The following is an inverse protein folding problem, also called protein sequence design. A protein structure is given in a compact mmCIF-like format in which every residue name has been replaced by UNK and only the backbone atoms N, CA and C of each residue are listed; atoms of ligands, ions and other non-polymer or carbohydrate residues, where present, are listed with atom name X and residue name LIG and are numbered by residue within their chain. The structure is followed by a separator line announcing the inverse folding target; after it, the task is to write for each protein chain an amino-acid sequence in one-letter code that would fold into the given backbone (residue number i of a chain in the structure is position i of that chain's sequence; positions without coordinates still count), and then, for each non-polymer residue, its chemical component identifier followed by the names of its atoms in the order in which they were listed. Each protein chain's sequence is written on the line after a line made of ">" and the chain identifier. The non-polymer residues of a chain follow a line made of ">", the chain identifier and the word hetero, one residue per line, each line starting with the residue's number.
data_IF_805321154424
#
_entry.id   IF_805321154424
#
_cell.length_a   1.000
_cell.length_b   1.000
_cell.length_c   1.000
_cell.angle_alpha   90.00
_cell.angle_beta   90.00
_cell.angle_gamma   90.00
#
_symmetry.space_group_name_H-M   'P 1'
#
loop_
_entity.id
_entity.type
_entity.pdbx_description
1 polymer ?
#
# COMPACT_ATOMS: atom_id res chain seq x y z
N UNK A 1 9.13 7.81 -0.26
CA UNK A 1 8.80 7.02 -1.69
C UNK A 1 7.47 7.72 -2.20
N UNK A 2 7.33 7.70 -3.79
CA UNK A 2 6.32 8.15 -4.41
C UNK A 2 5.59 7.28 -4.81
N UNK A 3 4.12 7.91 -3.82
CA UNK A 3 2.90 7.02 -3.81
C UNK A 3 2.01 7.65 -4.95
N UNK A 4 1.19 6.83 -5.12
CA UNK A 4 -0.33 7.35 -6.53
C UNK A 4 -1.16 7.12 -5.62
N UNK A 5 -2.17 7.97 -5.44
CA UNK A 5 -3.65 7.78 -5.00
C UNK A 5 -4.81 7.36 -6.04
N UNK A 6 -5.28 6.27 -5.92
CA UNK A 6 -6.28 5.87 -7.06
C UNK A 6 -7.48 6.87 -7.01
N UNK A 7 -8.31 7.27 -8.39
CA UNK A 7 -9.61 8.07 -7.96
C UNK A 7 -10.39 8.04 -6.85
N UNK A 8 -10.54 6.81 -6.56
CA UNK A 8 -11.52 6.21 -5.39
C UNK A 8 -11.13 6.97 -4.12
N UNK A 9 -9.93 7.00 -3.93
CA UNK A 9 -9.13 7.73 -2.67
C UNK A 9 -9.70 9.11 -2.39
N UNK A 10 -9.06 9.39 -1.18
CA UNK A 10 -9.49 10.73 -0.77
C UNK A 10 -8.17 11.44 -1.00
N UNK A 11 -8.00 12.56 -1.76
CA UNK A 11 -6.69 13.52 -1.86
C UNK A 11 -6.49 13.44 -0.18
N UNK A 12 -7.28 14.64 0.95
CA UNK A 12 -6.80 14.93 1.68
C UNK A 12 -5.96 13.69 2.62
N UNK A 13 -5.93 12.75 2.40
CA UNK A 13 -5.14 11.28 3.08
C UNK A 13 -3.71 12.06 2.35
N UNK A 14 -3.09 12.49 1.62
CA UNK A 14 -1.77 12.94 1.21
C UNK A 14 -1.14 14.32 2.35
N UNK A 15 -2.02 14.78 2.80
CA UNK A 15 -1.85 15.59 4.14
C UNK A 15 -1.62 14.87 5.02
N UNK A 16 -1.52 13.28 5.57
CA UNK A 16 -1.28 12.54 6.08
C UNK A 16 0.00 11.36 5.94
N UNK A 17 0.56 11.22 4.43
CA UNK A 17 1.81 10.71 4.46
C UNK A 17 2.68 11.67 3.95
N UNK A 18 2.58 12.48 5.43
CA UNK A 18 3.47 13.63 4.82
C UNK A 18 5.24 13.56 4.42
N UNK A 19 5.70 12.06 4.82
CA UNK A 19 7.06 11.79 4.64
C UNK A 19 7.25 11.14 3.27
N UNK A 20 6.20 11.21 2.42
CA UNK A 20 6.07 10.23 0.82
C UNK A 20 5.36 11.77 -0.42
N UNK A 21 5.97 11.40 -1.22
CA UNK A 21 5.81 11.89 -2.22
C UNK A 21 4.42 11.59 -3.18
N UNK A 22 3.08 12.24 -2.40
CA UNK A 22 1.88 11.69 -2.56
C UNK A 22 1.79 12.20 -4.14
N UNK A 23 0.68 11.52 -5.22
CA UNK A 23 0.14 12.40 -6.26
C UNK A 23 -0.81 11.54 -6.70
N UNK A 24 -1.53 12.13 -7.16
CA UNK A 24 -2.97 11.79 -7.78
C UNK A 24 -3.83 12.19 -9.68
N UNK A 25 -4.67 11.25 -9.81
CA UNK A 25 -4.96 11.54 -11.34
C UNK A 25 -5.67 13.26 -11.56
N UNK A 26 -5.83 13.64 -11.03
CA UNK A 26 -6.15 15.34 -11.26
C UNK A 26 -4.87 15.77 -10.89
N UNK A 27 -3.44 15.73 -10.05
CA UNK A 27 -2.10 16.31 -10.03
C UNK A 27 -1.70 15.94 -11.05
N UNK A 28 -1.46 15.17 -11.41
CA UNK A 28 -0.99 14.43 -13.08
C UNK A 28 -1.55 15.00 -13.81
N UNK A 29 -2.63 15.20 -13.66
CA UNK A 29 -3.49 15.49 -14.96
C UNK A 29 -3.79 14.50 -15.43
N UNK A 30 -4.19 13.60 -15.40
CA UNK A 30 -4.51 11.99 -15.89
C UNK A 30 -5.72 11.69 -15.82
N UNK A 31 -6.74 12.53 -15.47
CA UNK A 31 -8.51 12.82 -15.34
C UNK A 31 -8.84 11.86 -16.70
N UNK A 32 -9.62 10.89 -16.58
CA UNK A 32 -10.71 10.51 -17.93
C UNK A 32 -9.48 9.29 -18.63
N UNK A 33 -8.24 8.64 -18.11
CA UNK A 33 -7.54 7.72 -18.29
C UNK A 33 -8.19 6.05 -17.84
N UNK A 34 -8.17 5.60 -19.14
CA UNK A 34 -8.48 3.93 -18.64
C UNK A 34 -7.64 3.58 -17.63
N UNK A 35 -8.54 2.36 -16.96
CA UNK A 35 -7.18 2.25 -15.96
C UNK A 35 -6.17 1.47 -16.47
N UNK A 36 -6.09 0.45 -17.32
CA UNK A 36 -5.03 0.12 -17.90
C UNK A 36 -3.81 0.99 -18.04
N UNK A 37 -4.19 1.75 -18.64
CA UNK A 37 -3.45 3.09 -18.96
C UNK A 37 -3.10 4.12 -17.55
N UNK A 38 -3.82 4.21 -16.76
CA UNK A 38 -3.16 4.66 -15.47
C UNK A 38 -2.39 3.66 -14.71
N UNK A 39 -2.75 2.74 -14.61
CA UNK A 39 -1.81 1.57 -13.92
C UNK A 39 -0.29 1.45 -14.84
N UNK A 40 -0.37 1.79 -16.02
CA UNK A 40 0.79 1.60 -16.82
C UNK A 40 1.96 2.80 -16.40
N UNK A 41 1.22 4.02 -16.67
CA UNK A 41 1.93 5.24 -15.87
C UNK A 41 2.08 5.71 -14.58
N UNK A 42 1.78 5.11 -14.06
CA UNK A 42 2.02 4.95 -11.99
C UNK A 42 3.16 4.16 -12.04
N UNK A 43 2.84 2.62 -12.68
CA UNK A 43 4.12 1.78 -12.37
C UNK A 43 5.50 2.42 -13.26
N UNK A 44 5.29 3.54 -14.02
CA UNK A 44 6.60 4.33 -14.51
C UNK A 44 7.52 4.86 -13.82
N UNK A 45 6.37 6.02 -12.97
CA UNK A 45 6.73 7.25 -12.20
C UNK A 45 6.22 6.97 -10.43
N UNK A 46 5.53 5.96 -10.08
CA UNK A 46 5.71 5.92 -8.75
C UNK A 46 6.04 4.55 -8.18
N UNK A 47 6.21 4.73 -6.73
CA UNK A 47 6.47 3.35 -6.26
C UNK A 47 5.59 2.21 -5.66
N UNK A 48 4.56 2.84 -5.54
CA UNK A 48 2.84 2.04 -4.46
C UNK A 48 1.98 3.02 -4.98
N UNK A 49 0.82 2.36 -5.74
CA UNK A 49 -0.44 2.20 -6.15
C UNK A 49 -1.28 2.16 -4.54
N UNK A 50 -2.08 2.99 -4.07
CA UNK A 50 -2.82 3.56 -2.73
C UNK A 50 -4.41 3.14 -3.08
N UNK A 51 -5.09 1.95 -3.22
CA UNK A 51 -6.51 1.79 -3.90
C UNK A 51 -7.32 1.28 -1.92
N UNK A 52 -8.63 1.33 -2.47
CA UNK A 52 -9.54 0.94 -1.49
C UNK A 52 -10.66 -0.22 -2.54
N UNK A 53 -10.16 -0.69 -3.75
CA UNK A 53 -10.90 -0.96 -4.67
C UNK A 53 -9.76 -2.68 -4.59
N UNK A 54 -10.34 -3.68 -3.78
CA UNK A 54 -9.93 -4.91 -3.54
C UNK A 54 -10.02 -5.55 -5.66
N UNK A 55 -10.95 -5.59 -5.95
CA UNK A 55 -11.10 -5.97 -7.14
C UNK A 55 -9.54 -6.06 -7.54
N UNK A 56 -8.98 -4.94 -7.85
CA UNK A 56 -7.60 -4.93 -8.72
C UNK A 56 -6.65 -5.80 -7.62
N UNK A 57 -6.68 -6.15 -6.26
CA UNK A 57 -5.89 -7.37 -5.96
C UNK A 57 -5.57 -8.23 -6.76
N UNK A 58 -6.83 -8.62 -7.40
CA UNK A 58 -7.48 -10.34 -8.18
C UNK A 58 -7.35 -9.87 -9.31
N UNK A 59 -6.64 -9.13 -10.06
CA UNK A 59 -6.60 -8.78 -11.29
C UNK A 59 -5.37 -9.22 -12.07
N UNK A 60 -5.04 -10.23 -12.83
CA UNK A 60 -3.59 -10.21 -13.55
C UNK A 60 -3.33 -9.56 -13.99
N UNK A 61 -3.90 -8.30 -13.82
CA UNK A 61 -2.86 -7.14 -14.53
C UNK A 61 -2.04 -6.49 -13.91
N UNK A 62 -1.86 -7.33 -12.36
CA UNK A 62 -0.63 -6.69 -11.87
C UNK A 62 0.59 -7.68 -11.79
N UNK A 63 0.20 -9.13 -12.35
CA UNK A 63 1.61 -9.68 -12.61
C UNK A 63 2.29 -9.54 -13.51
N UNK A 64 3.23 -9.64 -12.81
CA UNK A 64 4.53 -8.95 -13.50
C UNK A 64 4.64 -7.63 -13.80
N UNK A 65 4.04 -6.56 -12.81
CA UNK A 65 4.51 -5.31 -13.04
C UNK A 65 5.39 -5.16 -11.66
N UNK A 66 5.85 -4.11 -11.61
CA UNK A 66 6.83 -3.49 -11.07
C UNK A 66 6.46 -2.69 -10.03
N UNK A 67 5.05 -2.82 -9.87
CA UNK A 67 4.83 -1.78 -8.84
C UNK A 67 3.85 -2.78 -7.82
N UNK A 68 4.22 -1.72 -6.50
CA UNK A 68 3.76 -2.28 -5.29
C UNK A 68 2.32 -2.03 -5.00
N UNK A 69 1.60 -2.51 -4.29
CA UNK A 69 -0.03 -2.58 -4.42
C UNK A 69 -0.80 -2.28 -2.61
N UNK A 70 -0.70 -1.37 -1.71
CA UNK A 70 -1.93 -1.24 -0.71
C UNK A 70 -3.19 -1.05 -1.05
N UNK A 71 -3.77 -2.16 -0.49
CA UNK A 71 -5.34 -2.06 -0.51
C UNK A 71 -5.95 -1.76 1.01
N UNK A 72 -6.57 -0.49 0.96
CA UNK A 72 -7.58 -0.49 2.41
C UNK A 72 -8.56 -1.02 2.07
N UNK A 73 -9.25 -1.04 3.37
CA UNK A 73 -10.27 -1.61 3.53
C UNK A 73 -11.70 -0.11 3.40
N UNK A 74 -11.13 0.91 3.04
CA UNK A 74 -12.66 1.74 2.91
C UNK A 74 -11.82 3.39 2.11
N UNK A 75 -12.47 4.23 1.41
CA UNK A 75 -11.84 5.12 1.21
C UNK A 75 -12.62 6.49 2.16
N UNK A 76 -13.52 5.97 2.91
CA UNK A 76 -13.73 7.00 4.26
C UNK A 76 -12.30 7.84 5.42
N UNK A 77 -12.44 9.17 4.80
CA UNK A 77 -11.06 9.44 5.13
C UNK A 77 -10.93 9.18 6.59
N UNK A 78 -11.96 9.86 6.95
CA UNK A 78 -12.27 10.00 8.97
C UNK A 78 -11.47 8.54 9.60
N UNK A 79 -11.81 7.24 8.95
CA UNK A 79 -11.56 5.86 9.17
C UNK A 79 -9.93 6.04 9.01
N UNK A 80 -9.72 6.15 7.53
CA UNK A 80 -8.28 6.43 6.97
C UNK A 80 -7.31 7.22 8.41
N UNK A 81 -7.78 7.74 8.12
CA UNK A 81 -6.76 8.82 9.61
C UNK A 81 -6.95 8.66 10.91
N UNK A 82 -7.96 7.22 11.21
CA UNK A 82 -7.43 6.86 12.56
C UNK A 82 -6.23 5.49 12.02
N UNK A 83 -6.30 4.94 10.89
CA UNK A 83 -5.10 4.05 10.47
C UNK A 83 -3.92 4.53 10.13
N UNK A 84 -3.97 5.77 9.80
CA UNK A 84 -2.71 6.20 9.17
C UNK A 84 -1.23 5.94 9.87
N UNK A 85 -1.16 5.64 10.55
CA UNK A 85 -0.20 5.09 11.86
C UNK A 85 0.18 3.97 10.80
N UNK A 86 -0.48 3.10 10.65
CA UNK A 86 -0.52 1.14 9.66
C UNK A 86 -0.27 1.94 8.35
N UNK A 87 -0.71 2.44 7.82
CA UNK A 87 -0.70 3.02 6.17
C UNK A 87 0.54 3.52 6.12
N UNK A 88 1.40 4.53 7.13
CA UNK A 88 2.55 5.36 6.92
C UNK A 88 3.64 3.91 7.29
N UNK A 89 3.26 3.12 8.37
CA UNK A 89 4.28 1.87 8.67
C UNK A 89 4.53 0.90 7.49
N UNK A 90 3.05 0.96 6.92
CA UNK A 90 3.50 -0.18 5.38
C UNK A 90 4.44 0.22 4.57
N UNK A 91 4.03 1.76 4.25
CA UNK A 91 4.92 2.35 3.17
C UNK A 91 6.26 2.66 3.90
N UNK A 92 6.76 2.74 4.88
CA UNK A 92 8.05 2.85 5.20
C UNK A 92 8.98 1.16 5.14
N UNK A 93 7.91 0.40 5.04
CA UNK A 93 8.57 -1.18 5.14
C UNK A 93 8.46 -1.63 3.53
N UNK A 94 7.44 -1.08 2.99
CA UNK A 94 7.61 -1.56 1.37
C UNK A 94 8.97 -1.16 0.84
N UNK A 95 9.27 0.51 1.57
CA UNK A 95 10.65 0.98 0.74
C UNK A 95 12.04 -0.12 0.89
N UNK A 96 11.71 -1.35 1.65
CA UNK A 96 12.43 -2.69 1.59
C UNK A 96 11.64 -3.36 0.71
N UNK A 97 11.36 -4.08 0.02
CA UNK A 97 10.49 -4.67 -0.54
C UNK A 97 10.97 -5.15 -2.40
N UNK A 98 11.98 -5.71 -2.65
CA UNK A 98 12.52 -6.12 -3.79
C UNK A 98 12.10 -7.59 -4.47
N UNK A 99 11.06 -7.95 -5.11
CA UNK A 99 10.35 -7.89 -6.00
C UNK A 99 9.21 -7.45 -5.28
N UNK A 100 8.17 -6.07 -5.78
CA UNK A 100 7.16 -5.92 -5.53
C UNK A 100 5.85 -6.78 -4.41
N UNK A 101 5.07 -6.18 -4.03
CA UNK A 101 4.63 -6.92 -2.79
C UNK A 101 2.49 -6.15 -3.19
N UNK A 102 1.92 -6.54 -2.79
CA UNK A 102 0.28 -6.54 -2.50
C UNK A 102 0.08 -6.72 -0.65
N UNK A 103 -0.39 -5.48 0.03
CA UNK A 103 -0.56 -5.52 1.37
C UNK A 103 -1.63 -5.01 1.31
N UNK A 104 -2.94 -5.85 1.59
CA UNK A 104 -3.46 -5.82 2.45
C UNK A 104 -4.15 -4.60 3.97
N UNK A 105 -4.36 -3.62 4.27
CA UNK A 105 -4.59 -3.28 5.50
C UNK A 105 -6.05 -3.08 6.35
N UNK A 106 -6.18 -3.92 6.91
CA UNK A 106 -7.96 -4.35 7.74
C UNK A 106 -8.00 -3.01 8.31
N UNK A 107 -9.25 -3.38 9.17
CA UNK A 107 -10.14 -1.78 9.86
C UNK A 107 -9.10 -1.83 11.27
N UNK A 108 -8.15 -2.75 11.82
CA UNK A 108 -7.83 -2.31 12.76
C UNK A 108 -6.44 -2.40 13.33
N UNK A 109 -6.34 -2.01 11.49
CA UNK A 109 -4.63 -2.23 11.48
C UNK A 109 -3.77 -3.27 11.37
N UNK A 110 -4.16 -4.45 11.25
CA UNK A 110 -3.73 -5.71 10.93
C UNK A 110 -3.02 -5.45 9.60
N UNK A 111 -2.32 -6.53 9.14
CA UNK A 111 -1.94 -6.49 7.53
C UNK A 111 -1.80 -7.63 6.89
N UNK A 112 -1.90 -7.95 5.39
CA UNK A 112 -1.69 -9.55 5.22
C UNK A 112 -0.44 -8.77 3.74
N UNK A 113 0.07 -9.32 3.67
CA UNK A 113 1.13 -8.94 2.71
C UNK A 113 0.81 -10.42 1.38
N UNK A 114 1.12 -10.46 0.16
CA UNK A 114 0.67 -11.27 -0.78
C UNK A 114 1.86 -10.89 -2.10
N UNK A 115 2.15 -11.97 -2.95
CA UNK A 115 2.84 -11.23 -4.10
C UNK A 115 1.80 -11.30 -5.15
N UNK A 116 1.92 -10.74 -5.73
CA UNK A 116 1.27 -10.28 -7.31
C UNK A 116 1.16 -11.04 -7.78
N UNK A 117 -0.12 -11.65 -8.53
CA UNK A 117 -0.68 -13.02 -9.18
C UNK A 117 -0.85 -14.40 -8.47
N UNK A 118 -0.17 -14.27 -7.25
CA UNK A 118 -0.42 -15.33 -6.34
C UNK A 118 -2.06 -15.63 -6.21
N UNK A 119 -2.36 -16.77 -5.81
CA UNK A 119 -3.67 -17.19 -5.49
C UNK A 119 -3.87 -16.78 -3.99
N UNK A 120 -5.52 -16.32 -3.65
CA UNK A 120 -6.01 -16.00 -2.70
C UNK A 120 -5.68 -17.06 -1.41
N UNK A 121 -5.03 -16.61 -0.21
CA UNK A 121 -4.10 -17.19 0.88
C UNK A 121 -3.07 -18.28 0.51
N UNK A 122 -2.31 -17.68 -0.70
CA UNK A 122 -0.86 -17.81 -0.62
C UNK A 122 0.12 -16.76 -0.07
N UNK A 123 0.48 -16.83 1.09
CA UNK A 123 1.24 -16.45 2.07
C UNK A 123 2.57 -16.31 1.43
N UNK A 124 3.02 -14.81 1.23
CA UNK A 124 4.20 -14.53 0.58
C UNK A 124 4.86 -15.82 1.54
N UNK A 125 6.39 -16.33 1.12
CA UNK A 125 7.12 -16.47 2.16
C UNK A 125 7.62 -16.05 3.36
N UNK A 126 7.45 -14.67 3.32
CA UNK A 126 7.83 -13.49 4.07
C UNK A 126 7.24 -14.03 5.49
N UNK A 127 7.67 -13.81 6.37
CA UNK A 127 7.06 -14.01 7.78
C UNK A 127 5.69 -13.25 8.42
N UNK A 128 4.85 -13.44 8.16
CA UNK A 128 3.46 -12.59 9.07
C UNK A 128 4.11 -11.31 9.84
N UNK A 129 4.48 -10.27 9.53
CA UNK A 129 4.36 -8.91 10.38
C UNK A 129 3.80 -8.90 11.04
N UNK A 130 3.20 -9.98 11.93
CA UNK A 130 1.78 -9.32 12.81
C UNK A 130 2.09 -8.34 13.77
N UNK A 131 1.30 -7.53 14.18
CA UNK A 131 1.05 -6.00 14.19
C UNK A 131 1.49 -6.36 15.68
N UNK A 132 2.23 -5.20 15.97
CA UNK A 132 2.32 -4.41 17.36
C UNK A 132 3.11 -5.29 18.46
N UNK A 133 4.06 -5.48 18.20
CA UNK A 133 4.81 -5.89 19.68
C UNK A 133 5.19 -4.36 19.96
N UNK A 134 5.12 -4.46 20.95
CA UNK A 134 5.24 -3.32 22.61
C UNK A 134 7.28 -3.28 22.33
N UNK A 135 6.99 -2.19 22.01
CA UNK A 135 8.55 -2.13 22.62
C UNK A 135 9.27 -3.24 23.30
N UNK A 136 10.24 -3.49 23.02
CA UNK A 136 10.53 -4.67 23.32
C UNK A 136 12.30 -4.35 24.39
N UNK A 137 11.65 -3.70 25.26
CA UNK A 137 13.12 -3.45 26.65
C UNK A 137 14.00 -4.43 26.28
N UNK A 138 14.66 -4.50 25.42
CA UNK A 138 15.93 -5.37 25.35
C UNK A 138 16.54 -5.10 26.70
N UNK A 139 16.80 -5.84 28.08
CA UNK A 139 17.68 -6.34 28.90
C UNK A 139 18.56 -6.62 28.31
N UNK A 140 19.58 -5.94 28.18
CA UNK A 140 21.39 -6.46 27.83
C UNK A 140 21.82 -7.58 28.79
N UNK A 141 22.18 -8.84 28.19
CA UNK A 141 22.52 -9.91 28.64
C UNK A 141 23.71 -9.40 29.74
N UNK A 142 24.10 -9.48 30.50
CA UNK A 142 25.52 -9.43 31.56
C UNK A 142 25.41 -10.91 31.93
N UNK A 143 26.37 -11.40 31.61
CA UNK A 143 27.26 -12.45 31.59
C UNK A 143 27.70 -13.05 33.25
#
# INVERSE_FOLDING_TARGET
>A
MRVFLDENMPRQLGRVLVDHEVSFVEKEGWKGKQNGELLRLVEAAFDVLLTSDANLEFQNELAGRSLSLIVLPTNNLTLLRANAIAVKQVLDELAGFDPPIVVTVGWKGERSLRRPGAPSGAEPGISPVFGFGRSGKGRPNDR
#
